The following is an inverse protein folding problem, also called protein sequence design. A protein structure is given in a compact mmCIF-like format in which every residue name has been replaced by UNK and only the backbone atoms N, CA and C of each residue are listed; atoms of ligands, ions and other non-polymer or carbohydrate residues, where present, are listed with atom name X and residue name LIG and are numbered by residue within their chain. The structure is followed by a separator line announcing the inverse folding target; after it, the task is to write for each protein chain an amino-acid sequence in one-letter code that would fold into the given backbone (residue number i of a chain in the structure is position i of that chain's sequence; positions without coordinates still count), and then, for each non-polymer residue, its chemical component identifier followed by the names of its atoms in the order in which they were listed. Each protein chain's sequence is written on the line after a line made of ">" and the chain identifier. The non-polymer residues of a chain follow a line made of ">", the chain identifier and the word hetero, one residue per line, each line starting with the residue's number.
data_IF_049291842584
#
_entry.id   IF_049291842584
#
_cell.length_a   1.000
_cell.length_b   1.000
_cell.length_c   1.000
_cell.angle_alpha   90.00
_cell.angle_beta   90.00
_cell.angle_gamma   90.00
#
_symmetry.space_group_name_H-M   'P 1'
#
loop_
_entity.id
_entity.type
_entity.pdbx_description
1 polymer ?
#
# COMPACT_ATOMS: atom_id res chain seq x y z
N UNK A 1 24.57 0.15 -13.21
CA UNK A 1 23.36 -0.84 -13.60
C UNK A 1 22.89 -1.92 -12.45
N UNK A 2 22.31 -1.54 -11.58
CA UNK A 2 21.38 -2.18 -10.94
C UNK A 2 20.31 -2.45 -10.68
N UNK A 3 19.58 -3.74 -10.50
CA UNK A 3 17.81 -3.25 -10.01
C UNK A 3 16.64 -2.71 -11.32
N UNK A 4 17.57 -3.32 -12.42
CA UNK A 4 16.72 -2.89 -13.52
C UNK A 4 15.61 -4.72 -13.90
N UNK A 5 16.23 -5.44 -13.49
CA UNK A 5 15.36 -6.98 -13.74
C UNK A 5 14.22 -6.86 -12.92
N UNK A 6 13.68 -8.10 -12.93
CA UNK A 6 12.38 -8.60 -12.20
C UNK A 6 12.61 -9.02 -11.07
N UNK A 7 12.12 -8.47 -9.85
CA UNK A 7 12.69 -8.79 -8.49
C UNK A 7 11.84 -10.34 -7.65
N UNK A 8 10.62 -10.77 -8.94
CA UNK A 8 10.53 -12.32 -8.59
C UNK A 8 11.14 -13.25 -9.26
N UNK A 9 12.35 -13.05 -10.28
CA UNK A 9 13.15 -13.57 -10.66
C UNK A 9 14.06 -14.12 -9.71
N UNK A 10 14.76 -15.79 -9.92
CA UNK A 10 15.42 -16.35 -8.96
C UNK A 10 17.15 -15.84 -9.76
N UNK A 11 17.27 -15.65 -11.17
CA UNK A 11 18.70 -15.64 -11.52
C UNK A 11 19.15 -14.35 -10.78
N UNK A 12 20.63 -13.91 -10.96
CA UNK A 12 21.45 -13.55 -10.60
C UNK A 12 20.75 -11.98 -10.27
N UNK A 13 20.90 -11.33 -11.54
CA UNK A 13 19.96 -10.04 -11.58
C UNK A 13 18.93 -9.89 -11.01
N UNK A 14 17.80 -10.72 -10.93
CA UNK A 14 16.20 -10.91 -10.25
C UNK A 14 16.71 -10.72 -8.88
N UNK A 15 17.60 -11.62 -8.23
CA UNK A 15 18.03 -11.63 -7.06
C UNK A 15 17.99 -10.51 -6.39
N UNK A 16 19.53 -9.87 -6.93
CA UNK A 16 19.67 -8.22 -6.85
C UNK A 16 18.81 -6.87 -7.00
N UNK A 17 17.62 -6.86 -7.74
CA UNK A 17 16.44 -6.25 -7.52
C UNK A 17 15.67 -6.32 -6.19
N UNK A 18 15.79 -7.45 -6.12
CA UNK A 18 14.57 -8.19 -4.55
C UNK A 18 15.84 -7.75 -3.76
N UNK A 19 16.80 -7.76 -3.34
CA UNK A 19 17.21 -7.43 -2.32
C UNK A 19 17.42 -5.71 -2.05
N UNK A 20 17.23 -4.99 -3.25
CA UNK A 20 17.11 -3.45 -3.05
C UNK A 20 15.65 -3.11 -2.79
N UNK A 21 15.16 -3.68 -3.26
CA UNK A 21 13.37 -3.56 -2.82
C UNK A 21 13.01 -4.08 -1.43
N UNK A 22 13.90 -4.66 -0.98
CA UNK A 22 13.64 -5.36 0.50
C UNK A 22 14.41 -4.30 1.40
N UNK A 23 15.59 -3.84 0.68
CA UNK A 23 16.37 -2.83 2.16
C UNK A 23 15.68 -1.33 1.61
N UNK A 24 14.83 -1.07 0.59
CA UNK A 24 14.43 0.05 0.68
C UNK A 24 12.75 -0.07 1.40
N UNK A 25 12.17 -1.41 1.47
CA UNK A 25 11.38 -1.70 1.92
C UNK A 25 11.09 -1.62 3.98
N UNK A 26 12.60 -1.84 4.15
CA UNK A 26 12.96 -1.91 5.41
C UNK A 26 13.20 -0.29 6.15
N UNK A 27 13.87 0.48 4.89
CA UNK A 27 14.49 1.99 5.26
C UNK A 27 12.66 2.43 5.74
N UNK A 28 11.98 2.66 4.44
CA UNK A 28 10.36 2.83 4.36
C UNK A 28 10.06 2.67 5.77
N UNK A 29 9.98 1.78 6.14
CA UNK A 29 9.11 0.43 7.72
C UNK A 29 9.56 1.76 8.67
N UNK A 30 10.84 1.36 9.00
CA UNK A 30 11.72 2.31 10.25
C UNK A 30 11.04 3.69 9.87
N UNK A 31 11.17 4.29 8.56
CA UNK A 31 10.88 5.72 8.61
C UNK A 31 9.17 6.27 9.30
N UNK A 32 8.11 4.95 8.83
CA UNK A 32 7.01 5.20 9.35
C UNK A 32 6.67 4.78 10.78
N UNK A 33 7.78 3.93 11.16
CA UNK A 33 7.57 3.40 12.71
C UNK A 33 6.76 2.09 12.25
N UNK A 34 6.48 0.95 11.27
CA UNK A 34 6.09 -0.18 11.23
C UNK A 34 7.18 -1.26 11.00
N UNK A 35 6.39 -2.66 10.66
CA UNK A 35 7.28 -3.91 10.57
C UNK A 35 7.77 -3.61 8.94
N UNK A 36 8.69 -4.33 8.13
CA UNK A 36 8.43 -4.54 7.22
C UNK A 36 7.37 -5.13 5.90
N UNK A 37 7.16 -6.14 6.78
CA UNK A 37 5.94 -6.80 6.21
C UNK A 37 4.19 -5.97 6.33
N UNK A 38 4.52 -5.30 6.76
CA UNK A 38 3.10 -4.22 7.10
C UNK A 38 3.44 -2.84 6.06
N UNK A 39 4.01 -2.76 5.65
CA UNK A 39 4.48 -1.58 4.50
C UNK A 39 4.19 -2.50 2.85
N UNK A 40 3.65 -1.49 1.95
CA UNK A 40 3.50 -1.99 0.36
C UNK A 40 3.59 -0.48 0.04
N UNK A 41 4.24 -0.92 -1.19
CA UNK A 41 4.76 0.32 -1.90
C UNK A 41 3.59 0.62 -3.23
N UNK A 42 2.78 1.57 -3.21
CA UNK A 42 1.87 2.04 -4.40
C UNK A 42 2.16 2.89 -5.21
N UNK A 43 2.12 2.46 -6.56
CA UNK A 43 2.11 3.79 -7.76
C UNK A 43 1.95 5.48 -7.60
N UNK A 44 1.18 5.58 -6.04
CA UNK A 44 0.81 7.15 -5.83
C UNK A 44 0.38 6.28 -4.54
N UNK A 45 -0.28 7.95 -3.48
CA UNK A 45 -0.88 8.26 -2.64
C UNK A 45 -2.49 8.01 -2.65
N UNK A 46 -2.96 8.37 -4.35
CA UNK A 46 -4.30 7.56 -4.35
C UNK A 46 -4.62 6.46 -4.23
N UNK A 47 -4.23 5.55 -4.63
CA UNK A 47 -3.83 4.22 -4.85
C UNK A 47 -3.87 3.69 -3.60
N UNK A 48 -2.86 4.03 -2.64
CA UNK A 48 -2.96 3.83 -1.27
C UNK A 48 -3.67 3.89 -0.71
N UNK A 49 -4.52 5.70 -0.51
CA UNK A 49 -5.93 5.33 -0.21
C UNK A 49 -6.73 4.38 -0.40
N UNK A 50 -6.77 4.46 -1.95
CA UNK A 50 -8.43 3.94 -1.97
C UNK A 50 -7.70 2.34 -1.80
N UNK A 51 -6.59 1.33 -1.98
CA UNK A 51 -6.25 0.48 -1.21
C UNK A 51 -6.60 0.41 0.20
N UNK A 52 -6.36 0.93 0.92
CA UNK A 52 -6.47 0.85 2.32
C UNK A 52 -7.51 0.99 2.76
N UNK A 53 -8.52 1.92 1.94
CA UNK A 53 -9.73 2.09 2.72
C UNK A 53 -10.88 0.67 2.12
N UNK A 54 -10.51 0.51 0.75
CA UNK A 54 -11.06 -1.06 0.54
C UNK A 54 -10.73 -2.33 1.20
N UNK A 55 -9.21 -2.38 1.40
CA UNK A 55 -8.85 -3.20 2.62
C UNK A 55 -9.61 -3.33 3.89
N UNK A 56 -9.61 -2.40 4.27
CA UNK A 56 -10.62 -2.34 5.97
C UNK A 56 -12.04 -2.52 5.93
N UNK A 57 -12.59 -1.89 4.68
CA UNK A 57 -13.70 -2.47 4.58
C UNK A 57 -14.22 -4.30 4.23
N UNK A 58 -13.45 -4.73 3.37
CA UNK A 58 -13.18 -6.03 3.38
C UNK A 58 -13.15 -6.98 4.48
N UNK A 59 -11.61 -6.18 5.29
CA UNK A 59 -11.45 -7.15 6.74
C UNK A 59 -12.13 -6.82 7.49
N UNK A 60 -13.22 -5.73 7.62
CA UNK A 60 -14.70 -5.43 8.52
C UNK A 60 -15.67 -6.31 8.58
N UNK A 61 -15.68 -7.10 6.98
CA UNK A 61 -17.36 -7.05 6.19
C UNK A 61 -17.93 -7.82 7.34
N UNK A 62 -17.67 -8.61 8.39
CA UNK A 62 -18.55 -9.35 9.41
C UNK A 62 -19.27 -8.18 10.64
N UNK A 63 -18.50 -7.23 10.64
CA UNK A 63 -19.15 -6.07 11.17
C UNK A 63 -19.85 -5.15 10.94
N UNK A 64 -19.66 -4.96 9.62
CA UNK A 64 -20.25 -3.78 8.76
C UNK A 64 -19.58 -3.09 7.62
N UNK A 65 -20.64 -2.14 6.92
CA UNK A 65 -19.32 -1.69 6.01
C UNK A 65 -19.43 0.23 6.52
N UNK A 66 -19.62 0.04 7.18
CA UNK A 66 -20.28 1.97 8.01
C UNK A 66 -18.86 2.57 8.01
N UNK A 67 -18.97 3.77 7.08
CA UNK A 67 -17.37 4.46 7.04
C UNK A 67 -17.68 5.73 7.99
N UNK A 68 -16.89 6.21 8.29
CA UNK A 68 -16.87 7.59 8.81
C UNK A 68 -15.59 8.67 8.53
N UNK A 69 -16.14 9.66 8.25
CA UNK A 69 -14.75 10.03 7.63
C UNK A 69 -14.87 11.65 8.27
N UNK A 70 -13.94 12.64 7.56
CA UNK A 70 -13.90 13.92 7.77
C UNK A 70 -14.33 14.63 7.05
N UNK A 71 -15.28 16.09 6.80
CA UNK A 71 -15.64 16.86 6.04
C UNK A 71 -14.52 17.62 5.07
N UNK A 72 -13.01 17.29 6.13
CA UNK A 72 -11.98 18.31 5.25
C UNK A 72 -10.98 16.99 4.62
N UNK A 73 -11.24 16.04 4.79
CA UNK A 73 -10.25 15.11 4.07
C UNK A 73 -9.72 14.90 2.46
N UNK A 74 -8.31 14.91 2.08
CA UNK A 74 -8.14 15.21 0.63
C UNK A 74 -9.28 14.41 -0.21
N UNK A 75 -9.38 14.43 -1.69
CA UNK A 75 -10.17 14.66 -2.47
C UNK A 75 -9.64 12.76 -3.01
N UNK A 76 -8.82 12.18 -2.60
CA UNK A 76 -8.48 10.58 -2.91
C UNK A 76 -9.58 9.74 -1.60
N UNK A 77 -9.43 10.13 -0.77
CA UNK A 77 -10.66 9.93 0.65
C UNK A 77 -11.67 9.80 0.11
N UNK A 78 -12.45 11.06 0.08
CA UNK A 78 -13.65 11.19 -0.49
C UNK A 78 -14.40 10.51 -1.31
N UNK A 79 -13.70 10.68 -2.37
CA UNK A 79 -14.01 9.39 -3.84
C UNK A 79 -13.86 8.23 -3.41
N UNK A 80 -13.17 7.41 -2.73
CA UNK A 80 -12.85 6.07 -2.30
C UNK A 80 -13.96 5.91 -1.87
N UNK A 81 -14.51 6.68 -0.57
CA UNK A 81 -15.55 6.82 0.33
C UNK A 81 -16.75 7.00 -0.09
N UNK A 82 -17.24 7.59 -1.29
CA UNK A 82 -18.46 7.47 -2.22
C UNK A 82 -18.70 6.29 -3.18
N UNK A 83 -17.30 5.88 -3.79
CA UNK A 83 -17.22 4.85 -4.33
C UNK A 83 -18.18 3.84 -3.88
N UNK A 84 -17.63 3.29 -2.45
CA UNK A 84 -18.37 2.68 -1.09
C UNK A 84 -19.66 2.67 -0.53
N UNK A 85 -20.29 3.80 -0.58
CA UNK A 85 -21.76 4.19 -0.75
C UNK A 85 -22.89 3.32 -1.07
N UNK A 86 -22.61 3.17 -2.13
CA UNK A 86 -23.10 1.93 -3.42
C UNK A 86 -23.49 0.79 -2.87
#
# INVERSE_FOLDING_TARGET
>A
DEGWADPARLYREGRRARLLLDAAREAAAEAVGCRPDELVFTSSGTTAVHAGIAGALSGRRRVGRHLALSAVEHSSVLHSAAAHEA
#
